data_IF_038436425234
#
_entry.id   IF_038436425234
#
_cell.length_a   1.000
_cell.length_b   1.000
_cell.length_c   1.000
_cell.angle_alpha   90.00
_cell.angle_beta   90.00
_cell.angle_gamma   90.00
#
_symmetry.space_group_name_H-M   'P 1'
#
loop_
_entity.id
_entity.type
_entity.pdbx_description
1 polymer ?
#
# COMPACT_ATOMS: atom_id res chain seq x y z
N UNK A 1 -14.16 28.64 4.46
CA UNK A 1 -13.35 28.29 5.72
C UNK A 1 -11.99 28.80 5.26
N UNK A 2 -10.70 29.09 6.35
CA UNK A 2 -9.68 29.57 5.52
C UNK A 2 -9.03 28.97 6.86
N UNK A 3 -7.47 28.01 6.17
CA UNK A 3 -6.65 27.31 6.71
C UNK A 3 -5.82 28.69 6.62
N UNK A 4 -5.13 28.83 8.05
CA UNK A 4 -3.98 29.62 8.17
C UNK A 4 -2.33 29.71 8.49
N UNK A 5 -1.30 29.38 7.52
CA UNK A 5 -0.36 29.09 7.96
C UNK A 5 1.03 29.72 7.84
N UNK A 6 1.44 30.33 8.73
CA UNK A 6 2.72 30.65 9.10
C UNK A 6 3.90 30.21 8.36
N UNK A 7 3.94 29.88 7.42
CA UNK A 7 5.51 29.02 7.65
C UNK A 7 5.63 29.40 6.20
N UNK A 8 6.93 30.07 6.08
CA UNK A 8 7.70 30.24 4.38
C UNK A 8 8.08 28.83 3.86
N UNK A 9 8.69 28.10 4.60
CA UNK A 9 8.95 26.58 3.98
C UNK A 9 7.52 26.27 3.26
N UNK A 10 6.83 26.00 3.83
CA UNK A 10 4.75 25.26 3.51
C UNK A 10 4.75 26.49 2.00
N UNK A 11 5.09 27.74 2.30
CA UNK A 11 4.32 29.00 1.47
C UNK A 11 5.54 28.74 0.05
N UNK A 12 6.55 28.28 0.18
CA UNK A 12 7.72 28.20 -1.10
C UNK A 12 7.55 26.17 -1.26
N UNK A 13 6.77 25.58 -1.02
CA UNK A 13 6.43 24.22 -1.18
C UNK A 13 5.27 24.08 -2.05
N UNK A 14 4.70 24.60 -1.73
CA UNK A 14 2.65 25.04 -2.19
C UNK A 14 3.03 25.84 -3.68
N UNK A 15 3.84 26.91 -3.61
CA UNK A 15 4.50 27.48 -5.07
C UNK A 15 5.44 26.71 -6.17
N UNK A 16 5.88 26.15 -5.30
CA UNK A 16 6.69 24.96 -6.24
C UNK A 16 5.89 23.97 -6.83
N UNK A 17 5.14 23.30 -6.05
CA UNK A 17 4.62 22.40 -6.34
C UNK A 17 3.12 22.77 -7.44
N UNK A 18 2.58 23.96 -7.17
CA UNK A 18 1.70 25.00 -7.78
C UNK A 18 2.51 25.23 -9.69
N UNK A 19 3.96 25.82 -10.01
CA UNK A 19 4.14 25.69 -10.77
C UNK A 19 4.72 24.65 -11.73
N UNK A 20 4.75 23.35 -10.83
CA UNK A 20 5.35 22.11 -11.43
C UNK A 20 4.19 21.53 -11.71
N UNK A 21 2.97 21.89 -11.46
CA UNK A 21 1.75 20.98 -11.73
C UNK A 21 0.50 21.67 -12.42
N UNK A 22 0.61 23.13 -12.96
CA UNK A 22 0.27 23.91 -13.12
C UNK A 22 -1.32 24.27 -12.61
N UNK A 23 -1.32 24.00 -11.66
CA UNK A 23 -2.48 23.69 -10.49
C UNK A 23 -2.66 24.85 -10.11
N UNK A 24 -3.84 25.50 -9.73
CA UNK A 24 -3.45 26.33 -8.13
C UNK A 24 -2.96 26.52 -6.97
N UNK A 25 -2.54 27.62 -6.55
CA UNK A 25 -1.46 27.28 -5.12
C UNK A 25 -2.74 25.85 -4.21
N UNK A 26 -3.86 26.81 -4.19
CA UNK A 26 -5.08 26.00 -3.19
C UNK A 26 -4.91 24.67 -3.22
N UNK A 27 -5.26 24.43 -4.85
CA UNK A 27 -5.29 23.08 -5.41
C UNK A 27 -4.37 22.04 -5.31
N UNK A 28 -3.54 22.37 -5.37
CA UNK A 28 -1.85 21.91 -5.36
C UNK A 28 -1.92 21.28 -4.13
N UNK A 29 -2.16 22.13 -3.22
CA UNK A 29 -2.36 21.98 -0.95
C UNK A 29 -3.28 20.60 -1.26
N UNK A 30 -4.38 20.83 -1.76
CA UNK A 30 -5.66 19.76 -1.73
C UNK A 30 -5.11 18.43 -1.91
N UNK A 31 -4.79 18.46 -3.31
CA UNK A 31 -4.03 17.28 -3.80
C UNK A 31 -2.87 16.71 -2.82
N UNK A 32 -2.41 17.90 -2.40
CA UNK A 32 -0.95 17.04 -1.87
C UNK A 32 -1.23 16.38 -0.27
N UNK A 33 -2.05 16.74 0.16
CA UNK A 33 -3.39 16.62 1.21
C UNK A 33 -3.53 15.14 1.36
N UNK A 34 -4.44 15.52 0.07
CA UNK A 34 -5.36 13.59 -0.11
C UNK A 34 -4.80 12.65 -0.44
N UNK A 35 -3.75 12.86 -1.22
CA UNK A 35 -2.28 11.69 -2.02
C UNK A 35 -1.83 11.62 -0.86
N UNK A 36 -1.78 11.92 0.08
CA UNK A 36 -0.72 12.09 1.94
C UNK A 36 -1.46 10.99 2.47
N UNK A 37 -2.89 11.05 2.71
CA UNK A 37 -3.57 10.89 3.49
C UNK A 37 -4.58 9.25 2.49
N UNK A 38 -4.30 9.27 1.65
CA UNK A 38 -4.56 8.33 0.64
C UNK A 38 -3.34 6.93 1.11
N UNK A 39 -2.00 7.38 0.53
CA UNK A 39 -1.16 6.78 1.22
C UNK A 39 -0.94 6.12 2.33
N UNK A 40 -1.25 6.95 3.32
CA UNK A 40 -1.46 6.38 4.69
C UNK A 40 -2.28 5.47 5.22
N UNK A 41 -3.70 5.76 4.48
CA UNK A 41 -4.99 4.66 4.61
C UNK A 41 -4.40 3.27 3.96
N UNK A 42 -3.92 3.61 2.69
CA UNK A 42 -3.32 1.92 2.05
C UNK A 42 -2.33 1.13 3.24
N UNK A 43 -1.49 2.18 3.66
CA UNK A 43 -0.51 1.44 4.27
C UNK A 43 -0.94 0.97 5.91
N UNK A 44 -2.01 1.27 6.18
CA UNK A 44 -3.09 1.14 7.66
C UNK A 44 -3.70 -0.31 7.52
N UNK A 45 -4.35 -0.47 5.65
CA UNK A 45 -4.78 -1.25 5.43
C UNK A 45 -4.39 -2.88 5.46
N UNK A 46 -3.43 -1.89 4.65
CA UNK A 46 -2.06 -3.67 4.28
C UNK A 46 -1.85 -3.86 5.70
N UNK A 47 -1.44 -3.18 6.62
CA UNK A 47 -1.20 -3.78 7.88
C UNK A 47 -2.57 -4.50 8.71
N UNK A 48 -3.02 -4.52 8.88
CA UNK A 48 -4.64 -4.57 9.01
C UNK A 48 -5.18 -6.21 8.51
N UNK A 49 -4.85 -5.74 7.13
CA UNK A 49 -5.05 -7.25 6.66
C UNK A 49 -3.88 -8.74 6.87
N UNK A 50 -2.47 -7.73 6.90
CA UNK A 50 -1.62 -8.63 7.45
C UNK A 50 -1.80 -9.14 8.93
N UNK A 51 -2.09 -8.04 9.69
CA UNK A 51 -2.79 -8.34 11.09
C UNK A 51 -3.46 -10.26 10.98
N UNK A 52 -4.67 -9.65 10.37
CA UNK A 52 -5.80 -10.58 10.13
C UNK A 52 -5.25 -11.82 9.49
N UNK A 53 -4.52 -12.00 8.81
CA UNK A 53 -3.68 -13.00 8.16
C UNK A 53 -3.42 -13.90 8.95
N UNK A 54 -2.38 -13.16 10.20
CA UNK A 54 -1.15 -14.00 10.85
C UNK A 54 -2.17 -14.43 11.82
N UNK A 55 -3.35 -13.84 12.65
CA UNK A 55 -4.52 -14.45 13.46
C UNK A 55 -4.88 -15.59 12.64
N UNK A 56 -5.48 -15.83 11.89
CA UNK A 56 -5.92 -17.11 11.15
C UNK A 56 -4.87 -18.07 11.01
N UNK A 57 -3.58 -17.84 10.50
CA UNK A 57 -2.74 -18.84 10.31
C UNK A 57 -1.68 -19.03 11.65
N UNK A 58 -1.73 -18.41 12.71
CA UNK A 58 -0.96 -18.58 14.18
C UNK A 58 -1.68 -19.80 14.75
N UNK A 59 -2.80 -19.90 14.71
CA UNK A 59 -3.68 -21.51 14.89
C UNK A 59 -3.50 -22.57 14.10
N UNK A 60 -3.30 -22.67 12.92
CA UNK A 60 -3.28 -23.69 12.22
C UNK A 60 -2.26 -24.73 12.58
N UNK A 61 -2.89 -26.07 12.45
CA UNK A 61 -2.04 -27.28 12.83
C UNK A 61 -0.88 -27.30 11.71
N UNK A 62 0.38 -27.74 11.98
CA UNK A 62 1.14 -28.45 10.74
C UNK A 62 0.49 -29.29 9.85
N UNK A 63 0.52 -29.05 8.29
CA UNK A 63 0.81 -29.89 7.67
C UNK A 63 0.77 -32.07 8.18
N UNK A 64 -0.53 -32.93 7.90
CA UNK A 64 -0.17 -34.19 8.30
C UNK A 64 1.58 -34.71 7.90
N UNK A 65 2.30 -35.64 8.50
CA UNK A 65 3.25 -36.02 8.40
C UNK A 65 2.93 -36.82 6.84
N UNK A 66 3.90 -36.34 5.42
CA UNK A 66 3.94 -36.91 4.33
C UNK A 66 2.88 -35.96 3.03
N UNK A 67 2.60 -34.96 4.03
CA UNK A 67 1.76 -34.25 2.94
C UNK A 67 2.55 -33.19 2.30
N UNK A 68 2.57 -32.89 1.43
CA UNK A 68 3.56 -31.96 0.43
C UNK A 68 2.55 -31.23 -0.59
N UNK A 69 2.78 -30.07 -0.22
CA UNK A 69 2.02 -28.98 -1.89
C UNK A 69 2.98 -29.01 -3.51
N UNK A 70 4.09 -30.12 -3.07
CA UNK A 70 4.91 -30.24 -4.47
C UNK A 70 3.89 -31.38 -5.18
N UNK A 71 4.03 -31.06 -6.26
CA UNK A 71 3.14 -31.93 -7.37
C UNK A 71 4.25 -32.11 -8.58
N UNK A 72 5.11 -32.37 -8.39
CA UNK A 72 5.99 -32.28 -9.72
C UNK A 72 5.87 -33.62 -9.76
N UNK A 73 5.57 -34.64 -9.01
CA UNK A 73 4.66 -36.11 -9.57
C UNK A 73 3.58 -36.18 -10.54
N UNK A 74 3.04 -34.75 -10.58
CA UNK A 74 2.08 -34.93 -11.45
C UNK A 74 1.94 -34.42 -13.05
N UNK A 75 3.62 -33.70 -13.20
CA UNK A 75 4.05 -32.94 -14.45
C UNK A 75 5.35 -33.64 -14.78
N UNK A 76 5.96 -33.92 -16.08
CA UNK A 76 6.45 -34.45 -17.00
C UNK A 76 7.86 -33.14 -16.44
N UNK A 77 9.02 -33.39 -17.31
CA UNK A 77 10.27 -32.65 -17.22
C UNK A 77 9.90 -31.34 -18.27
N UNK A 78 9.27 -31.38 -18.69
CA UNK A 78 8.38 -30.39 -20.06
C UNK A 78 7.50 -29.60 -19.02
N UNK A 79 6.72 -30.23 -17.94
CA UNK A 79 5.47 -29.55 -17.15
C UNK A 79 4.03 -29.79 -17.93
N UNK A 80 3.98 -31.26 -18.52
CA UNK A 80 2.81 -31.54 -18.57
C UNK A 80 2.70 -32.38 -18.55
N UNK A 81 0.95 -32.55 -17.86
CA UNK A 81 0.93 -33.52 -17.17
C UNK A 81 1.05 -35.05 -17.22
N UNK A 82 1.67 -35.89 -16.19
CA UNK A 82 1.95 -37.49 -16.96
C UNK A 82 0.77 -38.71 -16.87
#
# INVERSE_FOLDING_TARGET
MGLNIKNEKVERLARQLSVQTGETLTGAIEKALEERLARLKEKTEVQVRLQRIREVTRNLPPPPPGFTSDHSDLYDEDGLPV
#
